data_IF_908495298623
#
_entry.id   IF_908495298623
#
_cell.length_a   1.000
_cell.length_b   1.000
_cell.length_c   1.000
_cell.angle_alpha   90.00
_cell.angle_beta   90.00
_cell.angle_gamma   90.00
#
_symmetry.space_group_name_H-M   'P 1'
#
loop_
_entity.id
_entity.type
_entity.pdbx_description
1 polymer ?
#
# COMPACT_ATOMS: atom_id res chain seq x y z
N UNK A 1 -54.22 48.39 48.78
CA UNK A 1 -54.46 47.44 49.68
C UNK A 1 -55.91 46.76 49.12
N UNK A 2 -55.16 45.59 48.59
CA UNK A 2 -56.29 44.61 48.19
C UNK A 2 -57.19 44.00 48.10
N UNK A 3 -58.95 44.64 47.59
CA UNK A 3 -59.84 43.64 48.11
C UNK A 3 -60.00 42.45 47.29
N UNK A 4 -59.18 41.31 47.85
CA UNK A 4 -59.45 39.97 47.49
C UNK A 4 -59.51 39.13 49.02
N UNK A 5 -60.59 38.57 48.45
CA UNK A 5 -60.64 37.25 49.99
C UNK A 5 -61.94 37.55 50.64
N UNK A 6 -63.09 38.12 50.39
CA UNK A 6 -64.28 38.06 51.77
C UNK A 6 -64.77 36.27 51.28
N UNK A 7 -64.03 35.29 50.85
CA UNK A 7 -64.69 33.99 50.61
C UNK A 7 -63.76 33.20 51.46
N UNK A 8 -62.52 33.82 52.33
CA UNK A 8 -61.60 33.18 53.26
C UNK A 8 -61.97 33.00 54.65
N UNK A 9 -62.50 33.85 55.35
CA UNK A 9 -62.47 34.37 57.04
C UNK A 9 -63.13 33.08 57.54
N UNK A 10 -63.28 31.68 57.14
CA UNK A 10 -63.19 30.80 58.23
C UNK A 10 -62.70 29.53 57.75
N UNK A 11 -61.59 29.24 56.79
CA UNK A 11 -61.46 27.54 56.63
C UNK A 11 -59.91 27.79 56.45
N UNK A 12 -59.08 26.64 57.54
CA UNK A 12 -58.12 26.38 57.30
C UNK A 12 -57.00 26.40 55.75
N UNK A 13 -55.92 27.15 55.66
CA UNK A 13 -55.17 27.78 54.59
C UNK A 13 -54.33 26.69 53.43
N UNK A 14 -55.58 26.24 52.72
CA UNK A 14 -54.96 25.37 52.02
C UNK A 14 -54.68 26.19 50.47
N UNK A 15 -53.44 26.50 49.93
CA UNK A 15 -53.13 26.96 48.96
C UNK A 15 -52.98 26.37 47.93
N UNK A 16 -53.19 26.23 46.80
CA UNK A 16 -52.67 26.00 45.53
C UNK A 16 -51.64 26.76 44.64
N UNK A 17 -51.19 25.82 43.78
CA UNK A 17 -50.29 26.66 43.22
C UNK A 17 -50.65 26.03 41.48
N UNK A 18 -51.01 27.32 40.42
CA UNK A 18 -50.75 26.96 39.08
C UNK A 18 -49.73 26.90 38.25
N UNK A 19 -49.28 25.37 37.90
CA UNK A 19 -48.34 25.41 37.38
C UNK A 19 -47.85 25.97 35.95
N UNK A 20 -49.06 26.27 35.43
CA UNK A 20 -48.38 27.25 33.72
C UNK A 20 -48.77 28.72 34.02
N UNK A 21 -49.39 29.43 34.75
CA UNK A 21 -49.69 30.47 35.19
C UNK A 21 -48.87 31.13 36.58
N UNK A 22 -47.97 30.55 37.21
CA UNK A 22 -47.45 30.65 38.48
C UNK A 22 -48.07 31.56 39.51
N UNK A 23 -49.82 31.29 39.74
CA UNK A 23 -50.20 31.85 40.53
C UNK A 23 -50.99 31.35 41.23
N UNK A 24 -51.05 31.61 43.31
CA UNK A 24 -51.97 31.48 44.13
C UNK A 24 -53.14 31.09 43.91
N UNK A 25 -53.60 30.00 44.49
CA UNK A 25 -55.10 30.09 44.85
C UNK A 25 -55.71 29.52 46.22
N UNK A 26 -56.46 29.88 46.59
CA UNK A 26 -56.93 29.30 47.59
C UNK A 26 -57.84 27.89 47.37
N UNK A 27 -57.78 26.91 47.25
CA UNK A 27 -58.86 25.36 47.00
C UNK A 27 -60.26 25.89 47.19
N UNK A 28 -60.53 26.83 48.38
CA UNK A 28 -62.29 26.78 47.77
C UNK A 28 -62.39 27.88 46.60
N UNK A 29 -61.99 28.37 46.45
CA UNK A 29 -61.97 29.42 45.42
C UNK A 29 -61.82 28.79 44.23
N UNK A 30 -60.70 27.74 44.07
CA UNK A 30 -60.67 26.98 42.47
C UNK A 30 -62.05 26.14 42.79
N UNK A 31 -62.24 25.41 43.57
CA UNK A 31 -63.80 24.51 43.65
C UNK A 31 -65.01 25.06 43.43
N UNK A 32 -65.01 26.76 43.26
CA UNK A 32 -66.42 27.51 42.84
C UNK A 32 -66.40 27.48 41.54
N UNK A 33 -64.76 27.28 40.93
CA UNK A 33 -64.71 28.11 39.76
C UNK A 33 -64.34 26.16 38.78
N UNK A 34 -65.81 26.08 38.00
CA UNK A 34 -65.91 25.24 36.76
C UNK A 34 -64.69 24.66 36.20
N UNK A 35 -63.50 25.45 36.36
CA UNK A 35 -62.80 25.06 35.02
C UNK A 35 -61.43 24.99 35.85
N UNK A 36 -61.17 24.20 37.31
CA UNK A 36 -59.83 24.08 37.79
C UNK A 36 -59.47 22.92 37.31
N UNK A 37 -58.49 21.91 37.04
CA UNK A 37 -58.07 20.99 36.90
C UNK A 37 -56.84 20.23 37.44
N UNK A 38 -57.30 19.26 38.58
CA UNK A 38 -56.40 18.75 38.74
C UNK A 38 -55.55 17.28 37.85
N UNK A 39 -54.08 17.75 38.21
CA UNK A 39 -53.03 16.65 37.19
C UNK A 39 -52.56 15.48 38.22
N UNK A 40 -51.69 14.82 37.40
CA UNK A 40 -50.81 13.69 38.14
C UNK A 40 -49.84 14.36 39.16
N UNK A 41 -49.64 13.82 40.33
CA UNK A 41 -48.43 14.51 41.19
C UNK A 41 -49.04 15.22 42.39
N UNK A 42 -50.08 16.32 41.93
CA UNK A 42 -50.80 17.17 42.72
C UNK A 42 -50.71 18.22 41.97
N UNK A 43 -50.86 18.27 40.95
CA UNK A 43 -50.20 19.78 39.99
C UNK A 43 -52.05 19.94 39.60
N UNK A 44 -51.71 21.28 39.75
CA UNK A 44 -53.41 22.12 39.65
C UNK A 44 -53.35 23.13 37.82
N UNK A 45 -54.31 23.04 37.45
CA UNK A 45 -54.43 24.31 36.40
C UNK A 45 -55.76 25.67 36.93
N UNK A 46 -55.42 26.76 36.92
CA UNK A 46 -56.49 27.05 37.42
C UNK A 46 -57.50 27.64 36.57
N UNK A 47 -57.63 27.39 35.25
CA UNK A 47 -58.38 27.92 34.22
C UNK A 47 -58.31 26.66 33.05
N UNK A 48 -59.36 26.72 31.86
CA UNK A 48 -59.44 26.11 30.82
C UNK A 48 -58.31 26.80 29.98
N UNK A 49 -58.33 28.27 29.56
CA UNK A 49 -56.81 28.70 29.15
C UNK A 49 -55.29 28.19 29.40
N UNK A 50 -55.37 27.83 31.09
CA UNK A 50 -53.67 27.14 31.41
C UNK A 50 -54.08 25.83 30.87
N UNK A 51 -54.93 25.14 30.34
CA UNK A 51 -55.37 23.55 30.34
C UNK A 51 -54.57 23.84 28.77
N UNK A 52 -55.20 24.05 27.98
CA UNK A 52 -55.23 24.40 26.93
C UNK A 52 -53.23 24.92 26.60
N UNK A 53 -52.97 25.31 27.44
CA UNK A 53 -51.25 25.95 27.19
C UNK A 53 -50.86 24.95 27.96
N UNK A 54 -50.85 24.07 28.75
CA UNK A 54 -50.39 22.80 29.43
C UNK A 54 -50.01 21.96 28.25
N UNK A 55 -51.44 21.30 27.77
CA UNK A 55 -51.69 20.35 27.07
C UNK A 55 -50.58 20.73 25.32
N UNK A 56 -50.64 21.89 24.81
CA UNK A 56 -49.97 22.69 23.61
C UNK A 56 -48.74 22.50 23.75
N UNK A 57 -48.01 22.89 25.15
CA UNK A 57 -46.55 23.20 25.56
C UNK A 57 -46.06 21.13 25.51
N UNK A 58 -46.92 20.01 26.14
CA UNK A 58 -46.81 19.09 26.44
C UNK A 58 -47.03 18.45 25.11
N UNK A 59 -47.70 18.64 24.14
CA UNK A 59 -47.84 18.38 22.85
C UNK A 59 -46.65 18.56 22.20
N UNK A 60 -46.04 19.55 22.33
CA UNK A 60 -44.58 20.28 21.46
C UNK A 60 -43.16 19.65 21.97
N UNK A 61 -43.61 19.42 23.72
CA UNK A 61 -42.28 18.57 23.75
C UNK A 61 -42.29 17.18 23.29
N UNK A 62 -43.59 16.52 23.21
CA UNK A 62 -43.52 15.21 22.82
C UNK A 62 -43.13 15.64 21.45
N UNK A 63 -43.16 15.77 20.77
CA UNK A 63 -42.77 16.31 19.41
C UNK A 63 -41.58 16.26 19.08
N UNK A 64 -41.02 17.04 20.03
CA UNK A 64 -38.91 16.98 20.02
C UNK A 64 -38.76 16.07 20.23
N UNK A 65 -39.43 15.42 21.63
CA UNK A 65 -38.52 14.31 22.03
C UNK A 65 -38.69 13.20 20.35
N UNK A 66 -39.58 13.35 20.19
CA UNK A 66 -40.20 12.14 18.57
C UNK A 66 -39.06 12.47 17.68
N UNK A 67 -38.50 13.84 17.81
CA UNK A 67 -37.75 14.34 16.52
C UNK A 67 -36.40 13.71 17.06
N UNK A 68 -35.83 14.52 18.00
CA UNK A 68 -34.50 13.70 18.56
C UNK A 68 -34.58 12.43 18.71
N UNK A 69 -35.39 11.61 18.92
CA UNK A 69 -34.96 9.78 18.70
C UNK A 69 -34.95 9.37 17.58
N UNK A 70 -35.58 10.23 16.54
CA UNK A 70 -35.51 10.25 15.29
C UNK A 70 -34.05 10.42 14.57
N UNK A 71 -33.75 11.72 14.84
CA UNK A 71 -31.98 12.04 14.65
C UNK A 71 -31.00 11.49 15.23
N UNK A 72 -31.42 10.79 16.74
CA UNK A 72 -30.79 9.59 17.23
C UNK A 72 -30.65 7.98 16.53
N UNK A 73 -31.43 7.96 16.04
CA UNK A 73 -31.21 6.77 15.12
C UNK A 73 -30.68 6.93 13.47
N UNK A 74 -30.80 8.21 12.84
CA UNK A 74 -30.22 7.87 12.09
C UNK A 74 -28.28 8.46 12.28
N UNK A 75 -28.40 9.44 13.38
CA UNK A 75 -26.88 9.04 13.82
C UNK A 75 -26.25 8.04 14.31
N UNK A 76 -26.88 7.13 14.57
CA UNK A 76 -26.32 5.42 14.99
C UNK A 76 -26.07 4.84 13.68
N UNK A 77 -27.16 4.42 13.11
CA UNK A 77 -26.89 4.65 11.68
C UNK A 77 -26.08 5.06 10.66
N UNK A 78 -25.88 6.27 11.08
CA UNK A 78 -24.02 6.92 10.15
C UNK A 78 -23.26 6.05 10.83
N UNK A 79 -22.60 6.38 12.10
CA UNK A 79 -21.80 5.35 13.30
C UNK A 79 -21.57 4.22 12.28
N UNK A 80 -22.75 3.39 12.21
CA UNK A 80 -22.19 1.89 11.78
C UNK A 80 -22.05 2.10 10.28
N UNK A 81 -22.46 2.40 9.82
CA UNK A 81 -21.79 2.99 8.04
C UNK A 81 -20.23 3.38 8.02
N UNK A 82 -20.05 4.41 8.65
CA UNK A 82 -18.46 4.87 8.94
C UNK A 82 -18.00 3.77 9.54
N UNK A 83 -17.94 3.13 10.81
CA UNK A 83 -17.15 2.04 10.80
C UNK A 83 -17.10 0.91 9.98
N UNK A 84 -18.20 0.53 9.11
CA UNK A 84 -18.08 -0.27 7.97
C UNK A 84 -17.42 -0.07 7.26
N UNK A 85 -17.00 1.04 6.07
CA UNK A 85 -16.55 1.90 5.62
C UNK A 85 -15.04 1.97 6.09
N UNK A 86 -14.72 1.92 7.49
CA UNK A 86 -13.86 1.77 7.75
C UNK A 86 -12.67 0.58 7.89
N UNK A 87 -13.69 -0.60 8.43
CA UNK A 87 -13.42 -1.78 8.27
C UNK A 87 -12.54 -2.06 6.94
N UNK A 88 -13.89 -2.09 5.65
CA UNK A 88 -13.39 -1.83 4.52
C UNK A 88 -12.19 -1.45 3.83
N UNK A 89 -12.06 -0.03 4.10
CA UNK A 89 -10.57 0.43 3.73
C UNK A 89 -9.42 -0.42 4.27
N UNK A 90 -9.63 -0.25 5.87
CA UNK A 90 -8.94 -1.67 6.22
C UNK A 90 -8.13 -2.69 5.72
N UNK A 91 -9.16 -3.13 5.18
CA UNK A 91 -9.07 -4.74 4.54
C UNK A 91 -8.35 -4.79 3.16
N UNK A 92 -8.73 -3.68 2.11
CA UNK A 92 -8.44 -3.50 1.14
C UNK A 92 -6.37 -2.94 1.21
N UNK A 93 -6.01 -1.93 2.33
CA UNK A 93 -4.89 -1.49 2.58
C UNK A 93 -4.16 -2.43 3.34
N UNK A 94 -4.78 -3.81 3.87
CA UNK A 94 -3.94 -5.17 4.17
C UNK A 94 -3.76 -6.16 2.79
N UNK A 95 -4.44 -6.13 2.13
CA UNK A 95 -5.11 -6.65 0.66
C UNK A 95 -3.28 -6.05 -0.10
N UNK A 96 -3.25 -4.97 -0.18
CA UNK A 96 -2.86 -4.01 -1.10
C UNK A 96 -1.02 -4.55 -0.73
N UNK A 97 -0.90 -4.26 0.59
CA UNK A 97 0.09 -4.80 1.66
C UNK A 97 0.77 -6.03 1.01
N UNK A 98 -0.16 -6.70 1.38
CA UNK A 98 0.08 -8.09 1.43
C UNK A 98 0.99 -8.41 0.08
N UNK A 99 -0.02 -8.03 -1.05
CA UNK A 99 0.23 -7.94 -2.78
C UNK A 99 1.79 -7.80 -3.61
N UNK A 100 1.92 -6.36 -2.65
CA UNK A 100 3.43 -5.49 -3.11
C UNK A 100 4.59 -6.45 -1.79
N UNK A 101 4.11 -6.86 -1.14
CA UNK A 101 4.94 -7.84 0.07
C UNK A 101 5.41 -8.72 -1.09
N UNK A 102 4.70 -9.71 -2.04
CA UNK A 102 4.86 -10.64 -2.39
C UNK A 102 5.50 -10.27 -3.73
N UNK A 103 4.75 -9.30 -4.25
CA UNK A 103 5.16 -9.20 -5.63
C UNK A 103 6.76 -8.44 -5.44
N UNK A 104 7.48 -8.19 -4.50
CA UNK A 104 9.13 -7.33 -3.85
C UNK A 104 9.43 -8.82 -3.85
N UNK A 105 9.02 -9.98 -2.74
CA UNK A 105 10.11 -11.09 -2.89
C UNK A 105 10.22 -11.96 -3.99
N UNK A 106 9.13 -11.74 -5.53
CA UNK A 106 9.11 -12.25 -6.51
C UNK A 106 10.33 -11.90 -7.70
N UNK A 107 9.77 -10.31 -7.22
CA UNK A 107 11.41 -9.82 -8.49
C UNK A 107 12.77 -9.78 -7.57
N UNK A 108 12.80 -10.20 -6.39
CA UNK A 108 13.89 -10.32 -5.55
C UNK A 108 14.36 -12.00 -6.44
N UNK A 109 13.59 -13.09 -6.29
CA UNK A 109 13.95 -14.15 -6.42
C UNK A 109 14.09 -14.50 -7.83
N UNK A 110 13.44 -14.01 -8.98
CA UNK A 110 13.85 -13.60 -10.51
C UNK A 110 15.02 -13.19 -10.42
N UNK A 111 15.46 -11.92 -10.01
CA UNK A 111 16.48 -11.74 -10.26
C UNK A 111 17.66 -12.23 -9.41
N UNK A 112 18.08 -12.93 -8.43
CA UNK A 112 18.68 -13.67 -7.84
C UNK A 112 18.38 -15.22 -8.68
N UNK A 113 17.72 -15.82 -9.00
CA UNK A 113 18.19 -16.67 -10.03
C UNK A 113 18.93 -16.23 -11.35
N UNK A 114 18.46 -15.08 -11.81
CA UNK A 114 19.37 -14.63 -12.98
C UNK A 114 20.90 -14.00 -12.41
N UNK A 115 21.30 -13.71 -12.31
CA UNK A 115 22.05 -13.50 -11.12
C UNK A 115 23.05 -14.88 -11.40
N UNK A 116 22.22 -15.92 -10.55
CA UNK A 116 23.21 -17.33 -10.56
C UNK A 116 23.38 -17.57 -12.22
N UNK A 117 22.51 -17.28 -12.84
CA UNK A 117 22.35 -17.96 -13.99
C UNK A 117 23.69 -17.42 -15.03
N UNK A 118 23.93 -16.18 -14.81
CA UNK A 118 24.65 -15.06 -15.42
C UNK A 118 26.37 -15.58 -14.66
N UNK A 119 26.53 -15.91 -13.37
CA UNK A 119 27.63 -16.66 -13.08
C UNK A 119 27.64 -17.71 -13.52
N UNK A 120 27.16 -18.49 -13.51
CA UNK A 120 27.64 -19.89 -14.52
C UNK A 120 28.34 -19.82 -16.01
N UNK A 121 27.21 -18.63 -16.65
CA UNK A 121 27.91 -18.10 -18.23
C UNK A 121 29.39 -17.87 -17.80
N UNK A 122 29.50 -17.04 -16.94
CA UNK A 122 30.79 -16.29 -16.32
C UNK A 122 32.05 -17.46 -16.13
N UNK A 123 31.61 -18.45 -15.35
CA UNK A 123 32.53 -19.66 -15.33
C UNK A 123 32.93 -20.57 -16.75
N UNK A 124 31.66 -20.81 -17.43
CA UNK A 124 32.02 -21.42 -18.62
C UNK A 124 32.46 -20.45 -19.16
N UNK A 125 32.74 -19.58 -19.61
CA UNK A 125 33.82 -18.35 -20.58
C UNK A 125 34.92 -18.52 -19.93
N UNK A 126 35.42 -18.44 -18.46
CA UNK A 126 36.40 -18.51 -18.20
C UNK A 126 37.11 -19.95 -18.10
N UNK A 127 36.43 -20.94 -18.27
CA UNK A 127 36.93 -22.27 -19.26
C UNK A 127 37.77 -22.06 -20.29
N UNK A 128 36.20 -21.65 -21.31
CA UNK A 128 36.51 -21.62 -22.57
C UNK A 128 37.73 -20.69 -22.90
N UNK A 129 37.86 -19.40 -21.83
CA UNK A 129 38.93 -18.87 -21.86
C UNK A 129 40.54 -19.18 -21.82
N UNK A 130 40.35 -20.33 -20.76
CA UNK A 130 41.63 -20.88 -20.48
C UNK A 130 41.81 -21.99 -20.99
N UNK A 131 41.17 -22.61 -22.09
CA UNK A 131 41.07 -23.64 -23.12
C UNK A 131 42.17 -22.84 -24.20
N UNK A 132 41.87 -21.85 -24.66
CA UNK A 132 42.08 -20.96 -25.86
C UNK A 132 43.57 -20.43 -25.29
N UNK A 133 43.61 -19.95 -24.18
CA UNK A 133 45.16 -19.20 -23.90
C UNK A 133 45.88 -20.68 -24.02
N UNK A 134 45.68 -22.23 -23.41
CA UNK A 134 46.80 -22.96 -23.73
C UNK A 134 46.92 -23.68 -25.34
N UNK A 135 45.65 -23.77 -26.11
CA UNK A 135 45.66 -23.74 -27.47
C UNK A 135 46.79 -22.27 -28.24
N UNK A 136 47.03 -21.12 -27.71
CA UNK A 136 47.27 -20.40 -28.48
C UNK A 136 49.35 -20.51 -28.03
N UNK A 137 49.48 -21.29 -26.96
CA UNK A 137 50.67 -21.36 -26.40
C UNK A 137 51.24 -22.28 -27.06
N UNK A 138 50.61 -23.46 -27.33
CA UNK A 138 50.76 -24.79 -28.63
C UNK A 138 51.21 -24.46 -29.75
N UNK A 139 50.10 -23.39 -29.87
CA UNK A 139 50.22 -23.01 -31.71
C UNK A 139 51.47 -22.24 -31.53
N UNK A 140 51.70 -21.36 -30.87
CA UNK A 140 53.10 -20.59 -30.31
C UNK A 140 54.39 -21.25 -30.68
N UNK A 141 54.17 -22.47 -29.94
CA UNK A 141 55.59 -23.34 -29.65
C UNK A 141 55.72 -24.23 -30.86
N UNK A 142 54.81 -24.71 -31.98
CA UNK A 142 54.83 -25.19 -32.83
C UNK A 142 55.10 -24.27 -34.05
N UNK A 143 54.69 -22.86 -33.90
CA UNK A 143 55.39 -22.01 -35.00
C UNK A 143 56.81 -21.76 -34.70
N UNK A 144 57.62 -21.91 -33.49
CA UNK A 144 59.06 -21.58 -33.12
C UNK A 144 59.65 -22.52 -33.92
N UNK A 145 59.20 -23.89 -33.79
CA UNK A 145 59.73 -25.11 -33.89
C UNK A 145 60.11 -25.78 -35.92
N UNK A 146 58.48 -24.79 -36.06
CA UNK A 146 58.34 -25.15 -37.64
C UNK A 146 59.68 -23.66 -38.04
N UNK A 147 59.61 -22.49 -37.77
CA UNK A 147 60.95 -21.85 -38.00
C UNK A 147 62.28 -22.15 -38.08
N UNK A 148 62.55 -23.00 -37.30
CA UNK A 148 63.68 -23.20 -36.83
C UNK A 148 64.08 -24.04 -37.81
N UNK A 149 63.11 -25.52 -38.14
CA UNK A 149 63.12 -26.32 -39.22
C UNK A 149 63.23 -25.80 -40.72
N UNK A 150 62.29 -24.81 -40.76
CA UNK A 150 63.19 -24.01 -42.27
C UNK A 150 64.01 -23.14 -42.38
N UNK A 151 64.57 -22.94 -41.34
CA UNK A 151 65.83 -22.12 -41.46
C UNK A 151 66.98 -24.01 -41.75
N UNK A 152 66.80 -24.34 -41.39
CA UNK A 152 67.44 -25.68 -41.20
C UNK A 152 67.72 -25.91 -42.82
N UNK A 153 66.48 -26.41 -43.42
CA UNK A 153 66.25 -26.65 -44.38
C UNK A 153 66.96 -25.37 -45.47
N UNK A 154 66.76 -24.35 -45.50
CA UNK A 154 67.15 -23.46 -46.24
C UNK A 154 68.67 -23.17 -46.33
N UNK A 155 69.39 -24.01 -45.12
CA UNK A 155 71.05 -24.23 -45.07
C UNK A 155 71.31 -25.25 -45.98
N UNK A 156 70.37 -26.71 -45.76
CA UNK A 156 70.75 -27.59 -46.63
C UNK A 156 70.07 -27.21 -48.09
N UNK A 157 69.49 -26.94 -48.60
CA UNK A 157 68.87 -26.59 -49.52
C UNK A 157 70.29 -25.70 -50.30
N UNK A 158 70.97 -24.39 -50.16
CA UNK A 158 71.99 -24.14 -49.89
C UNK A 158 73.59 -24.81 -50.10
N UNK A 159 73.33 -25.81 -49.43
CA UNK A 159 74.82 -26.51 -49.32
C UNK A 159 74.53 -27.94 -50.72
N UNK A 160 73.32 -27.98 -50.89
CA UNK A 160 72.99 -29.03 -52.08
C UNK A 160 73.36 -27.85 -53.77
N UNK A 161 73.18 -26.81 -53.74
CA UNK A 161 73.23 -25.83 -54.35
C UNK A 161 74.57 -25.35 -55.34
N UNK A 162 75.05 -25.41 -53.86
CA UNK A 162 77.44 -25.52 -54.17
C UNK A 162 77.85 -26.70 -54.47
N UNK A 163 76.93 -27.80 -54.20
CA UNK A 163 77.48 -29.39 -54.55
C UNK A 163 77.22 -29.17 -56.31
N UNK A 164 75.79 -29.33 -57.06
CA UNK A 164 75.74 -28.91 -58.20
C UNK A 164 76.36 -28.21 -58.80
N UNK A 165 76.81 -27.03 -58.50
CA UNK A 165 77.27 -25.74 -58.90
C UNK A 165 79.28 -26.10 -59.56
N UNK A 166 79.64 -27.36 -57.79
CA UNK A 166 80.94 -27.68 -58.19
C UNK A 166 80.60 -28.92 -59.33
N UNK A 167 80.08 -29.78 -59.59
CA UNK A 167 80.04 -30.86 -60.06
C UNK A 167 80.16 -30.49 -61.44
N UNK A 168 78.86 -29.15 -61.83
CA UNK A 168 79.02 -28.50 -63.04
C UNK A 168 80.11 -28.07 -63.56
N UNK A 169 80.97 -27.44 -62.80
CA UNK A 169 82.07 -27.04 -63.47
C UNK A 169 83.42 -27.95 -63.30
N UNK A 170 83.35 -28.74 -62.49
CA UNK A 170 83.97 -29.90 -63.27
C UNK A 170 84.11 -30.91 -64.11
N UNK A 171 82.59 -30.92 -64.57
CA UNK A 171 81.87 -31.55 -66.04
C UNK A 171 83.17 -30.18 -66.79
N UNK A 172 82.40 -29.66 -66.92
CA UNK A 172 82.42 -28.04 -68.02
C UNK A 172 84.39 -28.22 -68.17
N UNK A 173 84.88 -28.67 -66.78
CA UNK A 173 86.30 -28.46 -67.29
C UNK A 173 86.67 -29.26 -67.31
N UNK A 174 86.50 -30.62 -67.06
CA UNK A 174 87.27 -31.65 -67.76
C UNK A 174 86.27 -31.82 -69.46
N UNK A 175 85.25 -31.14 -70.12
CA UNK A 175 84.61 -31.24 -71.11
C UNK A 175 86.10 -30.41 -71.82
N UNK A 176 86.22 -28.75 -71.47
CA UNK A 176 87.28 -28.53 -71.85
C UNK A 176 88.52 -29.08 -72.35
N UNK A 177 89.21 -29.44 -71.57
CA UNK A 177 90.10 -30.47 -71.20
C UNK A 177 90.42 -31.47 -72.73
N UNK A 178 89.22 -31.92 -72.74
CA UNK A 178 89.16 -33.03 -73.89
C UNK A 178 89.06 -32.26 -74.91
N UNK A 179 88.94 -30.82 -74.95
CA UNK A 179 88.74 -30.04 -76.57
C UNK A 179 90.23 -29.50 -77.35
N UNK A 180 91.11 -30.04 -76.19
CA UNK A 180 92.47 -29.72 -76.92
C UNK A 180 93.06 -30.62 -77.43
N UNK A 181 93.07 -31.54 -77.42
CA UNK A 181 93.73 -32.69 -78.25
C UNK A 181 92.85 -32.79 -79.72
#
# INVERSE_FOLDING_TARGET
>A
MLKYYECCKKKEFSHAFCIVCFKQYHISCLERKSSATRLENGLLLCSTECQNRYSNDNNKKKQEIDYLERLNKENNRLNEFITKSQDESNMVHKTLKEEIERLDQNDLSLTAKKGDELLEQIDELNQIKKIMLTSVEVLSEEKSLNQKEMENLKWRVKDVELINLKEEVEIVSRNAELKED
#
